data_IF_090973774462
#
_entry.id   IF_090973774462
#
_cell.length_a   1.000
_cell.length_b   1.000
_cell.length_c   1.000
_cell.angle_alpha   90.00
_cell.angle_beta   90.00
_cell.angle_gamma   90.00
#
_symmetry.space_group_name_H-M   'P 1'
#
loop_
_entity.id
_entity.type
_entity.pdbx_description
1 polymer ?
#
# COMPACT_ATOMS: atom_id res chain seq x y z
N UNK A 1 71.95 -9.86 46.22
CA UNK A 1 71.57 -8.67 44.82
C UNK A 1 70.47 -9.97 43.80
N UNK A 2 69.50 -9.59 43.62
CA UNK A 2 68.51 -10.65 42.74
C UNK A 2 68.56 -9.99 41.76
N UNK A 3 68.28 -11.56 40.94
CA UNK A 3 67.74 -11.20 39.12
C UNK A 3 66.70 -10.56 39.09
N UNK A 4 66.47 -10.60 38.16
CA UNK A 4 65.19 -9.79 37.60
C UNK A 4 65.44 -10.29 36.04
N UNK A 5 64.37 -11.21 35.71
CA UNK A 5 63.67 -11.02 34.08
C UNK A 5 63.24 -9.82 33.66
N UNK A 6 63.53 -9.83 32.80
CA UNK A 6 62.94 -9.02 31.32
C UNK A 6 62.29 -10.00 30.41
N UNK A 7 60.89 -9.71 30.62
CA UNK A 7 59.69 -10.14 29.77
C UNK A 7 59.55 -9.65 28.50
N UNK A 8 59.78 -10.55 27.47
CA UNK A 8 59.51 -10.21 25.81
C UNK A 8 57.58 -10.25 26.06
N UNK A 9 57.03 -8.79 25.49
CA UNK A 9 55.59 -8.81 25.13
C UNK A 9 55.29 -8.45 23.61
N UNK A 10 55.76 -9.65 22.69
CA UNK A 10 55.40 -9.87 21.47
C UNK A 10 53.68 -9.02 21.46
N UNK A 11 53.30 -7.57 20.84
CA UNK A 11 52.04 -7.26 20.40
C UNK A 11 51.58 -7.99 19.22
N UNK A 12 50.47 -8.43 18.84
CA UNK A 12 49.69 -8.98 17.85
C UNK A 12 49.23 -7.70 17.39
N UNK A 13 49.43 -7.21 16.57
CA UNK A 13 48.53 -5.63 15.64
C UNK A 13 47.16 -6.64 15.09
N UNK A 14 46.33 -6.53 15.36
CA UNK A 14 44.81 -6.96 14.99
C UNK A 14 43.76 -5.80 13.59
N UNK A 15 44.53 -6.69 12.86
CA UNK A 15 43.78 -5.80 11.51
C UNK A 15 42.42 -6.11 11.63
N UNK A 16 41.58 -4.77 11.19
CA UNK A 16 39.74 -4.36 11.47
C UNK A 16 39.88 -4.34 9.94
N UNK A 17 39.28 -5.68 9.81
CA UNK A 17 38.81 -5.93 8.13
C UNK A 17 37.34 -5.11 8.00
N UNK A 18 37.24 -3.95 7.47
CA UNK A 18 35.44 -2.53 7.44
C UNK A 18 35.20 -3.75 6.36
N UNK A 19 33.96 -4.53 7.02
CA UNK A 19 32.95 -5.12 6.36
C UNK A 19 32.07 -3.71 5.84
N UNK A 20 31.97 -3.39 4.35
CA UNK A 20 31.06 -2.51 3.90
C UNK A 20 29.76 -3.41 4.00
N UNK A 21 28.95 -3.88 4.86
CA UNK A 21 27.98 -3.85 4.24
C UNK A 21 26.78 -2.88 3.58
N UNK A 22 26.86 -3.41 2.71
CA UNK A 22 25.82 -2.63 1.43
C UNK A 22 24.51 -2.62 2.23
N UNK A 23 23.97 -1.58 2.54
CA UNK A 23 22.21 -1.13 3.27
C UNK A 23 21.93 -1.43 1.60
N UNK A 24 20.82 -2.53 1.77
CA UNK A 24 19.46 -3.20 1.13
C UNK A 24 19.29 -2.31 1.40
N UNK A 25 18.64 -1.30 0.21
CA UNK A 25 17.31 -0.58 0.46
C UNK A 25 15.75 -1.37 0.58
N UNK A 26 15.50 -1.52 1.90
CA UNK A 26 14.06 -1.72 2.68
C UNK A 26 13.03 -0.90 1.69
N UNK A 27 11.94 -1.78 1.17
CA UNK A 27 11.08 -1.80 0.45
C UNK A 27 10.11 -0.76 1.49
N UNK A 28 9.87 0.26 0.88
CA UNK A 28 8.94 1.17 1.91
C UNK A 28 7.63 0.84 2.37
N UNK A 29 6.89 -0.23 1.54
CA UNK A 29 6.00 -0.92 1.82
C UNK A 29 6.16 -2.53 2.58
N UNK A 30 7.38 -2.45 2.53
CA UNK A 30 7.53 -3.89 3.81
C UNK A 30 8.36 -3.67 4.42
N UNK A 31 8.82 -2.48 5.19
CA UNK A 31 9.62 -2.02 6.23
C UNK A 31 9.03 -2.98 7.18
N UNK A 32 10.05 -3.14 8.29
CA UNK A 32 9.63 -4.22 9.32
C UNK A 32 9.96 -3.54 10.36
N UNK A 33 8.56 -3.32 11.34
CA UNK A 33 8.20 -3.04 12.32
C UNK A 33 9.15 -2.81 13.71
N UNK A 34 10.07 -3.73 13.43
CA UNK A 34 11.17 -3.38 14.81
C UNK A 34 12.32 -2.32 14.52
N UNK A 35 12.35 -1.34 13.44
CA UNK A 35 13.35 -0.97 12.78
C UNK A 35 13.01 0.78 13.03
N UNK A 36 11.72 0.80 13.43
CA UNK A 36 11.22 2.06 12.98
C UNK A 36 11.24 2.64 14.32
N UNK A 37 11.64 3.62 14.36
CA UNK A 37 11.76 4.87 15.89
C UNK A 37 10.62 5.80 15.57
N UNK A 38 9.60 5.43 16.69
CA UNK A 38 8.61 6.75 17.08
C UNK A 38 9.21 7.82 16.47
N UNK A 39 8.13 8.35 15.42
CA UNK A 39 8.62 9.73 15.25
C UNK A 39 7.04 10.91 15.43
N UNK A 40 7.65 11.65 15.97
CA UNK A 40 6.37 12.85 16.51
C UNK A 40 5.47 13.10 15.40
N UNK A 41 4.28 13.15 15.75
CA UNK A 41 2.90 13.45 14.46
C UNK A 41 3.23 14.62 13.69
N UNK A 42 2.51 14.52 12.39
CA UNK A 42 2.80 16.01 11.76
C UNK A 42 4.44 15.86 10.75
N UNK A 43 5.13 15.47 11.77
CA UNK A 43 6.59 15.71 10.92
C UNK A 43 6.40 14.55 9.29
N UNK A 44 6.54 14.74 8.28
CA UNK A 44 6.50 14.36 7.17
C UNK A 44 6.49 15.20 6.35
N UNK A 45 7.32 14.89 4.74
CA UNK A 45 6.92 15.56 3.66
C UNK A 45 5.88 15.53 2.61
N UNK A 46 5.05 14.22 2.38
CA UNK A 46 4.35 14.40 1.21
C UNK A 46 3.26 12.71 2.01
N UNK A 47 1.80 13.37 1.30
CA UNK A 47 1.20 11.68 1.21
C UNK A 47 1.63 10.51 -0.09
N UNK A 48 1.65 9.23 0.19
CA UNK A 48 1.29 8.54 -0.62
C UNK A 48 0.17 7.97 -0.50
N UNK A 49 -0.61 8.46 -1.50
CA UNK A 49 -2.11 7.50 -1.58
C UNK A 49 -2.31 6.24 -2.59
N UNK A 50 -2.27 5.14 -1.54
CA UNK A 50 -2.15 3.92 -2.08
C UNK A 50 -3.80 3.55 -2.12
N UNK A 51 -3.76 3.18 -3.42
CA UNK A 51 -5.42 2.33 -3.93
C UNK A 51 -5.09 1.12 -4.14
N UNK A 52 -6.32 0.49 -3.88
CA UNK A 52 -6.20 -1.20 -4.69
C UNK A 52 -7.16 -1.83 -5.39
N UNK A 53 -6.67 -2.41 -6.58
CA UNK A 53 -7.55 -3.13 -7.48
C UNK A 53 -7.80 -4.37 -6.98
N UNK A 54 -9.38 -4.38 -6.40
CA UNK A 54 -9.53 -5.57 -5.35
C UNK A 54 -9.84 -6.98 -6.20
N UNK A 55 -10.48 -6.61 -7.84
CA UNK A 55 -10.32 -8.16 -8.01
C UNK A 55 -9.23 -8.96 -7.88
N UNK A 56 -7.65 -8.07 -8.16
CA UNK A 56 -6.32 -8.89 -7.75
C UNK A 56 -6.15 -9.67 -6.41
N UNK A 57 -6.49 -8.49 -5.13
CA UNK A 57 -6.51 -9.34 -4.14
C UNK A 57 -7.71 -10.27 -4.10
N UNK A 58 -8.61 -10.52 -4.84
CA UNK A 58 -9.80 -11.82 -4.51
C UNK A 58 -9.05 -12.55 -5.13
N UNK A 59 -7.97 -12.30 -6.18
CA UNK A 59 -7.86 -13.66 -7.14
C UNK A 59 -7.58 -15.03 -6.18
N UNK A 60 -8.43 -16.19 -6.82
CA UNK A 60 -8.38 -17.46 -5.37
C UNK A 60 -9.09 -17.11 -4.26
N UNK A 61 -9.33 -16.03 -4.33
CA UNK A 61 -10.04 -16.01 -2.76
C UNK A 61 -11.66 -15.97 -2.39
N UNK A 62 -12.47 -15.92 -3.70
CA UNK A 62 -13.88 -16.06 -3.45
C UNK A 62 -14.78 -16.90 -2.15
N UNK A 63 -13.80 -18.04 -1.66
CA UNK A 63 -14.09 -18.83 -1.11
C UNK A 63 -13.64 -18.73 0.35
N UNK A 64 -12.75 -17.73 0.12
CA UNK A 64 -12.13 -17.23 1.80
C UNK A 64 -12.88 -15.87 2.19
N UNK A 65 -12.61 -14.99 1.44
CA UNK A 65 -13.11 -13.87 1.91
C UNK A 65 -14.89 -13.31 1.12
N UNK A 66 -15.36 -13.01 2.10
CA UNK A 66 -16.85 -12.43 1.63
C UNK A 66 -17.27 -11.88 1.00
N UNK A 67 -16.50 -10.76 0.66
CA UNK A 67 -16.45 -9.34 -0.36
C UNK A 67 -15.91 -9.50 -1.20
N UNK A 68 -14.92 -10.61 -1.18
CA UNK A 68 -14.48 -11.36 -2.71
C UNK A 68 -15.63 -12.37 -3.40
N UNK A 69 -16.42 -12.99 -2.42
CA UNK A 69 -17.27 -13.62 -3.11
C UNK A 69 -18.69 -13.22 -3.83
N UNK A 70 -19.23 -11.73 -2.86
CA UNK A 70 -20.30 -11.01 -2.93
C UNK A 70 -19.66 -9.53 -3.26
N UNK A 71 -19.02 -9.07 -3.87
CA UNK A 71 -18.36 -8.09 -4.58
C UNK A 71 -19.52 -6.45 -4.64
N UNK A 72 -19.62 -5.50 -4.19
CA UNK A 72 -20.20 -4.12 -4.40
C UNK A 72 -19.60 -3.64 -5.99
N UNK A 73 -20.77 -3.13 -6.99
CA UNK A 73 -20.50 -2.95 -7.92
C UNK A 73 -19.57 -2.01 -8.00
N UNK A 74 -19.49 -0.95 -7.23
CA UNK A 74 -18.31 0.00 -7.55
C UNK A 74 -16.74 -0.72 -7.31
N UNK A 75 -16.60 -1.78 -6.92
CA UNK A 75 -15.31 -2.38 -6.37
C UNK A 75 -14.94 -3.24 -8.28
N UNK A 76 -15.52 -3.42 -9.28
CA UNK A 76 -15.49 -4.09 -9.98
C UNK A 76 -14.88 -3.07 -10.69
N UNK A 77 -14.96 -2.02 -10.93
CA UNK A 77 -14.50 -1.24 -12.20
C UNK A 77 -13.81 0.29 -11.71
N UNK A 78 -13.54 0.17 -10.53
CA UNK A 78 -12.83 1.29 -9.88
C UNK A 78 -11.62 0.98 -8.67
N UNK A 79 -10.72 1.20 -8.42
CA UNK A 79 -10.01 1.57 -7.58
C UNK A 79 -10.93 1.71 -6.03
N UNK A 80 -10.28 1.64 -4.89
CA UNK A 80 -10.37 1.41 -3.72
C UNK A 80 -9.72 2.17 -2.90
N UNK A 81 -9.58 2.65 -1.71
CA UNK A 81 -8.75 2.88 -0.71
C UNK A 81 -7.73 1.80 -0.16
N UNK A 82 -6.92 1.48 -0.32
CA UNK A 82 -5.89 1.14 0.84
C UNK A 82 -5.51 2.34 2.25
N UNK A 83 -4.66 3.24 1.71
CA UNK A 83 -4.79 3.95 2.61
C UNK A 83 -4.03 5.37 2.06
N UNK A 84 -3.66 6.34 2.92
CA UNK A 84 -2.98 7.44 2.91
C UNK A 84 -1.96 7.96 4.03
N UNK A 85 -0.94 7.33 3.57
CA UNK A 85 0.54 6.96 4.20
C UNK A 85 1.54 8.74 4.66
N UNK A 86 1.14 8.76 5.28
CA UNK A 86 2.67 9.81 5.19
C UNK A 86 3.98 9.52 5.19
N UNK A 87 4.48 10.28 4.13
CA UNK A 87 6.03 9.42 3.88
C UNK A 87 7.25 10.79 3.75
N UNK A 88 8.35 10.20 4.04
CA UNK A 88 9.70 10.81 3.60
C UNK A 88 10.45 10.64 2.72
N UNK A 89 10.67 11.83 1.98
CA UNK A 89 11.79 11.74 0.25
C UNK A 89 13.01 10.98 0.77
N UNK A 90 13.72 10.76 1.88
CA UNK A 90 15.02 10.47 2.10
C UNK A 90 15.59 9.71 3.46
N UNK A 91 14.30 8.99 3.84
CA UNK A 91 14.45 7.94 5.03
C UNK A 91 13.16 7.05 4.84
N UNK A 92 13.26 6.40 6.27
CA UNK A 92 11.58 5.31 6.18
C UNK A 92 10.93 6.35 6.99
N UNK A 93 9.24 6.04 6.27
CA UNK A 93 8.37 6.53 6.35
C UNK A 93 7.91 6.13 7.84
N UNK A 94 7.52 7.46 8.44
CA UNK A 94 6.98 7.68 9.56
C UNK A 94 6.16 6.68 10.09
N UNK A 95 5.71 5.91 11.34
CA UNK A 95 4.68 4.89 11.61
C UNK A 95 4.67 4.86 12.84
N UNK A 96 3.27 4.48 13.44
CA UNK A 96 2.93 4.24 14.84
C UNK A 96 3.25 5.32 16.05
N UNK A 97 2.99 6.56 15.40
CA UNK A 97 3.36 7.93 15.39
C UNK A 97 2.62 8.16 17.11
N UNK A 98 1.21 7.59 17.71
CA UNK A 98 1.09 8.06 18.53
C UNK A 98 -0.31 6.72 18.93
N UNK A 99 -0.11 7.23 20.51
CA UNK A 99 -1.14 5.89 21.45
C UNK A 99 -2.85 6.08 21.00
N UNK A 100 -3.07 7.12 20.31
CA UNK A 100 -4.76 7.37 20.56
C UNK A 100 -5.43 5.85 20.08
N UNK A 101 -6.40 5.63 20.56
CA UNK A 101 -7.15 4.75 20.41
C UNK A 101 -8.16 5.25 19.28
N UNK A 102 -8.62 4.09 18.53
CA UNK A 102 -9.01 3.93 16.83
C UNK A 102 -10.34 3.80 17.26
N UNK A 103 -11.27 4.97 17.05
CA UNK A 103 -12.93 5.18 17.04
C UNK A 103 -13.52 4.95 16.24
N UNK A 104 -13.77 3.84 15.58
CA UNK A 104 -14.34 3.32 14.68
C UNK A 104 -16.29 3.91 14.73
N UNK A 105 -16.98 4.11 15.76
CA UNK A 105 -17.94 4.70 15.64
C UNK A 105 -18.18 5.90 15.52
N UNK A 106 -17.32 6.49 16.05
CA UNK A 106 -17.05 8.16 15.17
C UNK A 106 -16.81 8.43 14.24
N UNK A 107 -16.02 7.12 13.21
CA UNK A 107 -15.64 7.40 11.94
C UNK A 107 -16.80 6.85 10.85
N UNK A 108 -17.42 5.93 11.35
CA UNK A 108 -18.47 5.50 10.60
C UNK A 108 -19.83 6.23 11.25
N UNK A 109 -20.34 7.26 11.64
CA UNK A 109 -20.73 8.21 11.95
C UNK A 109 -21.21 9.59 11.47
N UNK A 110 -19.85 9.89 11.26
CA UNK A 110 -20.09 10.86 10.32
C UNK A 110 -19.10 10.70 9.29
N UNK A 111 -18.89 9.76 8.52
CA UNK A 111 -18.62 10.10 7.11
C UNK A 111 -19.62 8.93 6.49
N UNK A 112 -20.28 7.92 6.94
CA UNK A 112 -21.52 7.00 6.81
C UNK A 112 -20.71 6.05 6.18
N UNK A 113 -21.69 4.66 7.06
CA UNK A 113 -20.84 3.42 6.56
C UNK A 113 -21.08 3.22 5.37
N UNK A 114 -22.45 3.08 4.40
CA UNK A 114 -22.30 3.11 2.64
C UNK A 114 -21.01 3.81 1.96
N UNK A 115 -20.32 4.85 2.42
CA UNK A 115 -19.60 5.61 2.21
C UNK A 115 -18.11 5.17 2.22
N UNK A 116 -17.60 4.83 3.65
CA UNK A 116 -16.64 3.49 4.18
C UNK A 116 -16.57 2.59 2.99
N UNK A 117 -17.14 1.77 2.87
CA UNK A 117 -17.66 0.61 2.51
C UNK A 117 -17.57 0.06 1.14
N UNK A 118 -18.19 1.75 0.82
CA UNK A 118 -17.82 1.46 -1.52
C UNK A 118 -16.21 2.04 -1.46
N UNK A 119 -15.89 3.06 -0.77
CA UNK A 119 -14.82 3.43 -0.96
C UNK A 119 -13.17 2.72 -0.49
N UNK A 120 -13.52 2.64 1.11
CA UNK A 120 -12.15 2.05 1.55
C UNK A 120 -12.50 0.34 2.42
N UNK A 121 -12.81 -0.62 1.38
CA UNK A 121 -13.78 -1.92 1.89
C UNK A 121 -12.48 -2.39 2.36
N UNK A 122 -12.79 -3.17 3.50
CA UNK A 122 -11.92 -4.41 4.16
C UNK A 122 -13.10 -5.44 2.97
N UNK A 123 -12.33 -6.46 2.30
CA UNK A 123 -13.06 -7.58 1.38
C UNK A 123 -12.63 -8.45 2.21
N UNK A 124 -12.14 -8.96 3.22
CA UNK A 124 -11.79 -9.96 4.58
C UNK A 124 -13.42 -10.37 5.27
N UNK A 125 -14.03 -9.66 5.22
CA UNK A 125 -14.72 -9.69 6.33
C UNK A 125 -16.19 -9.35 5.48
N UNK A 126 -17.58 -9.66 6.09
CA UNK A 126 -18.96 -9.31 5.59
C UNK A 126 -18.59 -7.99 6.20
N UNK A 127 -19.52 -6.93 5.51
CA UNK A 127 -19.84 -5.35 5.67
C UNK A 127 -20.53 -5.75 7.38
N UNK A 128 -21.20 -6.66 8.31
CA UNK A 128 -21.88 -6.96 9.12
C UNK A 128 -21.14 -7.28 10.29
N UNK A 129 -20.08 -7.40 9.68
CA UNK A 129 -18.82 -8.01 10.95
C UNK A 129 -18.12 -6.82 11.70
N UNK A 130 -18.42 -6.91 13.16
CA UNK A 130 -17.44 -6.07 13.97
C UNK A 130 -15.79 -6.17 13.34
N UNK A 131 -15.30 -7.26 12.89
CA UNK A 131 -13.88 -7.05 12.71
C UNK A 131 -13.71 -6.35 11.10
N UNK A 132 -14.62 -5.79 10.09
CA UNK A 132 -14.57 -4.95 9.00
C UNK A 132 -13.93 -3.72 9.47
N UNK A 133 -14.07 -2.83 10.74
CA UNK A 133 -13.21 -1.60 10.88
C UNK A 133 -12.02 -2.40 11.70
N UNK A 134 -11.35 -3.68 11.48
CA UNK A 134 -9.99 -3.66 11.54
C UNK A 134 -8.82 -3.44 10.71
N UNK A 135 -9.42 -3.36 9.61
CA UNK A 135 -8.84 -2.28 8.80
C UNK A 135 -8.55 -0.98 8.49
N UNK A 136 -9.30 -0.55 8.57
CA UNK A 136 -9.12 1.11 9.25
C UNK A 136 -8.19 1.34 10.11
N UNK A 137 -8.88 0.53 11.63
CA UNK A 137 -7.92 0.43 12.67
C UNK A 137 -6.50 0.28 12.50
N UNK A 138 -6.11 -0.14 11.59
CA UNK A 138 -4.25 -0.88 11.24
C UNK A 138 -3.96 0.65 10.67
N UNK A 139 -4.63 0.69 9.49
CA UNK A 139 -4.27 1.78 8.35
C UNK A 139 -4.48 3.08 9.24
N UNK A 140 -5.31 3.30 10.36
CA UNK A 140 -4.76 4.54 11.36
C UNK A 140 -3.60 4.23 12.19
N UNK A 141 -3.71 3.24 13.14
CA UNK A 141 -2.68 2.88 13.56
C UNK A 141 -0.94 3.23 13.09
N UNK A 142 -0.92 2.65 12.23
CA UNK A 142 0.43 2.63 11.29
C UNK A 142 0.33 3.93 10.83
N UNK A 143 -0.56 4.43 9.84
CA UNK A 143 -0.06 5.82 8.94
C UNK A 143 -0.96 6.99 9.63
N UNK A 144 -2.24 7.13 10.05
CA UNK A 144 -3.15 7.74 10.36
C UNK A 144 -2.44 8.34 11.54
N UNK A 145 -1.92 8.20 12.93
CA UNK A 145 -0.99 8.91 13.92
C UNK A 145 -0.33 9.83 13.58
N UNK A 146 0.43 9.33 12.31
CA UNK A 146 1.70 10.05 11.71
C UNK A 146 0.87 11.66 11.26
N UNK A 147 0.32 11.65 10.75
CA UNK A 147 -0.54 12.61 10.04
C UNK A 147 -0.89 13.65 11.28
N UNK A 148 -0.91 14.31 12.18
CA UNK A 148 -1.04 15.10 13.05
C UNK A 148 -2.55 15.55 12.42
N UNK A 149 -3.19 15.00 11.86
CA UNK A 149 -4.71 15.29 11.61
C UNK A 149 -5.68 14.22 12.48
N UNK A 150 -6.46 14.96 13.14
CA UNK A 150 -7.53 14.29 13.93
C UNK A 150 -8.31 12.75 12.98
N UNK A 151 -9.08 11.55 14.19
CA UNK A 151 -9.22 10.81 13.55
C UNK A 151 -10.10 10.70 12.04
N UNK A 152 -11.35 11.63 12.06
CA UNK A 152 -12.37 11.94 11.51
C UNK A 152 -12.19 12.35 10.33
N UNK A 153 -10.69 14.08 10.42
CA UNK A 153 -10.37 14.76 9.16
C UNK A 153 -9.31 13.59 8.10
N UNK A 154 -8.30 12.78 8.74
CA UNK A 154 -7.71 11.90 8.24
C UNK A 154 -8.75 11.04 7.33
N UNK A 155 -9.60 10.31 7.61
CA UNK A 155 -10.55 9.47 7.01
C UNK A 155 -11.12 10.38 5.94
N UNK A 156 -12.09 11.02 6.16
CA UNK A 156 -12.48 12.33 5.49
C UNK A 156 -11.39 12.77 4.21
N UNK A 157 -10.03 13.11 4.42
CA UNK A 157 -9.76 13.62 3.72
C UNK A 157 -9.31 12.43 2.55
N UNK A 158 -8.71 11.43 3.22
CA UNK A 158 -8.20 9.64 2.25
C UNK A 158 -9.33 9.79 0.96
N UNK A 159 -10.95 9.77 1.73
CA UNK A 159 -11.90 8.98 1.06
C UNK A 159 -12.51 10.49 0.06
N UNK A 160 -12.04 11.56 0.66
CA UNK A 160 -12.21 12.99 -0.36
C UNK A 160 -11.40 12.58 -1.42
N UNK A 161 -10.23 12.32 -1.43
CA UNK A 161 -9.12 11.96 -2.59
C UNK A 161 -9.70 10.92 -3.65
N UNK A 162 -10.18 9.86 -2.90
CA UNK A 162 -10.50 8.35 -3.31
C UNK A 162 -11.61 8.59 -5.11
N UNK A 163 -12.89 9.81 -3.87
CA UNK A 163 -13.84 9.60 -4.57
C UNK A 163 -13.71 11.00 -5.70
N UNK A 164 -13.43 11.45 -5.81
CA UNK A 164 -12.56 12.98 -6.83
C UNK A 164 -12.10 12.12 -8.56
N UNK A 165 -13.32 11.97 -9.17
CA UNK A 165 -12.65 11.52 -10.72
C UNK A 165 -11.99 12.49 -10.91
N UNK A 166 -11.87 13.81 -10.82
CA UNK A 166 -10.66 14.70 -11.20
C UNK A 166 -9.19 14.46 -10.50
N UNK A 167 -9.07 14.09 -9.37
CA UNK A 167 -7.85 14.01 -8.73
C UNK A 167 -7.24 12.46 -8.51
N UNK A 168 -7.84 11.77 -7.96
CA UNK A 168 -7.57 10.33 -8.26
C UNK A 168 -8.10 9.45 -9.21
N UNK A 169 -8.37 9.55 -10.50
CA UNK A 169 -9.40 8.75 -11.08
C UNK A 169 -8.83 7.23 -11.03
N UNK A 170 -10.13 5.93 -11.33
CA UNK A 170 -9.52 5.22 -11.52
C UNK A 170 -9.20 5.41 -13.46
N UNK A 171 -8.30 5.44 -14.25
CA UNK A 171 -8.45 5.65 -15.80
C UNK A 171 -9.59 4.67 -16.52
N UNK A 172 -10.27 5.31 -17.45
CA UNK A 172 -10.91 4.66 -18.11
C UNK A 172 -10.57 3.61 -18.70
N UNK A 173 -9.10 3.80 -18.99
CA UNK A 173 -8.54 2.67 -19.96
C UNK A 173 -8.45 1.67 -19.23
N UNK A 174 -8.03 1.47 -17.59
CA UNK A 174 -8.18 -0.19 -16.91
C UNK A 174 -9.35 0.00 -16.84
N UNK A 175 -11.04 0.79 -16.95
CA UNK A 175 -12.36 0.25 -16.66
C UNK A 175 -12.61 -0.24 -17.98
N UNK A 176 -11.95 0.44 -19.14
CA UNK A 176 -12.35 -0.90 -20.38
C UNK A 176 -11.90 -1.79 -20.46
N UNK A 177 -10.72 -2.20 -19.91
CA UNK A 177 -9.75 -3.82 -19.78
C UNK A 177 -10.10 -4.81 -18.52
N UNK A 178 -11.24 -4.22 -18.16
CA UNK A 178 -11.35 -5.13 -16.73
C UNK A 178 -11.63 -6.89 -17.38
N UNK A 179 -10.98 -7.57 -16.64
CA UNK A 179 -11.26 -8.74 -17.31
C UNK A 179 -10.13 -9.28 -18.73
N UNK A 180 -9.26 -8.38 -19.03
CA UNK A 180 -8.89 -8.55 -20.51
C UNK A 180 -7.35 -7.87 -19.70
N UNK A 181 -6.39 -7.81 -21.28
CA UNK A 181 -4.89 -7.61 -21.10
C UNK A 181 -4.45 -5.59 -21.69
N UNK A 182 -3.76 -5.52 -20.99
CA UNK A 182 -3.23 -3.79 -21.05
C UNK A 182 -1.75 -3.64 -21.36
N UNK A 183 -1.41 -3.18 -22.21
CA UNK A 183 0.00 -2.84 -22.51
C UNK A 183 0.44 -2.03 -21.15
N UNK A 184 1.67 -2.53 -20.20
CA UNK A 184 2.40 -1.99 -19.46
C UNK A 184 2.44 -0.45 -19.58
N UNK A 185 3.25 -0.38 -20.51
CA UNK A 185 3.55 1.57 -21.10
C UNK A 185 2.26 2.23 -21.06
N UNK A 186 1.44 2.11 -21.13
CA UNK A 186 -0.10 2.90 -21.58
C UNK A 186 -0.36 2.46 -20.42
N UNK A 187 -0.59 1.33 -19.13
CA UNK A 187 -0.84 1.72 -17.80
C UNK A 187 0.03 2.62 -17.21
N UNK A 188 1.41 2.56 -17.34
CA UNK A 188 2.11 3.37 -16.61
C UNK A 188 1.20 5.32 -17.19
N UNK A 189 1.50 5.56 -18.77
CA UNK A 189 0.94 6.68 -18.56
C UNK A 189 -0.60 6.89 -18.43
N UNK A 190 -1.16 6.30 -18.35
CA UNK A 190 -2.93 6.44 -17.79
C UNK A 190 -2.77 6.94 -16.09
N UNK A 191 -1.90 6.42 -15.21
CA UNK A 191 -1.61 6.58 -14.16
C UNK A 191 -0.45 8.15 -14.13
N UNK A 192 0.26 8.37 -14.94
CA UNK A 192 1.50 9.16 -14.75
C UNK A 192 2.06 9.31 -14.34
N UNK A 193 2.77 9.76 -13.36
CA UNK A 193 4.10 9.94 -12.41
C UNK A 193 3.75 8.53 -11.05
N UNK A 194 3.17 7.74 -11.33
CA UNK A 194 2.88 6.92 -9.91
C UNK A 194 3.70 5.56 -10.22
N UNK A 195 3.63 4.65 -8.92
CA UNK A 195 4.18 3.41 -9.12
C UNK A 195 3.32 2.38 -9.11
N UNK A 196 3.45 1.50 -9.84
CA UNK A 196 2.17 0.13 -10.02
C UNK A 196 2.64 -0.87 -9.32
N UNK A 197 2.00 -1.46 -8.31
CA UNK A 197 2.27 -2.78 -7.93
C UNK A 197 1.15 -4.18 -8.92
N UNK A 198 2.47 -4.91 -9.53
CA UNK A 198 1.55 -6.14 -9.79
C UNK A 198 2.15 -7.16 -9.12
N UNK A 199 0.90 -8.09 -8.75
CA UNK A 199 1.62 -9.53 -8.31
C UNK A 199 1.35 -10.90 -9.88
N UNK A 200 2.02 -11.77 -9.18
CA UNK A 200 2.00 -13.11 -10.32
C UNK A 200 0.76 -13.61 -9.75
N UNK A 201 0.09 -14.24 -10.29
CA UNK A 201 -0.77 -15.33 -10.30
C UNK A 201 -0.08 -17.03 -10.98
N UNK A 202 -0.44 -17.80 -10.83
CA UNK A 202 0.39 -18.91 -11.53
C UNK A 202 -1.23 -19.05 -12.49
N UNK A 203 -0.85 -20.07 -13.79
CA UNK A 203 -1.86 -20.53 -14.62
C UNK A 203 -0.77 -21.89 -14.66
N UNK A 204 -2.13 -22.64 -14.76
CA UNK A 204 -1.94 -24.10 -15.69
C UNK A 204 -1.48 -23.75 -17.08
N UNK A 205 -0.34 -24.14 -17.55
CA UNK A 205 -0.43 -23.70 -19.17
C UNK A 205 -0.72 -25.02 -19.72
N UNK A 206 -0.70 -25.25 -20.98
CA UNK A 206 -1.67 -26.26 -21.64
C UNK A 206 -0.57 -27.45 -22.25
N UNK A 207 0.56 -26.91 -21.95
CA UNK A 207 2.03 -27.53 -22.44
C UNK A 207 2.34 -28.44 -20.72
N UNK A 208 2.09 -27.93 -19.73
CA UNK A 208 2.65 -28.36 -18.58
C UNK A 208 3.79 -27.66 -17.83
N UNK A 209 4.11 -26.48 -18.57
CA UNK A 209 5.07 -25.48 -18.11
C UNK A 209 3.88 -23.97 -17.14
N UNK A 210 4.71 -24.24 -15.64
CA UNK A 210 3.58 -23.65 -14.95
C UNK A 210 3.82 -21.72 -15.73
N UNK A 211 2.94 -21.45 -16.60
CA UNK A 211 2.63 -19.96 -16.53
C UNK A 211 2.60 -18.61 -15.65
N UNK A 212 3.24 -17.65 -15.50
CA UNK A 212 3.10 -16.39 -14.47
C UNK A 212 1.78 -15.41 -15.37
N UNK A 213 0.85 -15.04 -14.95
CA UNK A 213 0.28 -13.63 -15.40
C UNK A 213 0.49 -12.76 -14.70
N UNK A 214 0.78 -11.51 -14.88
CA UNK A 214 1.16 -10.57 -14.25
C UNK A 214 -0.03 -9.94 -13.97
N UNK A 215 -0.93 -9.58 -12.59
CA UNK A 215 -2.10 -9.08 -12.63
C UNK A 215 -1.81 -7.69 -12.17
N UNK A 216 -2.44 -6.70 -12.42
CA UNK A 216 -2.19 -5.34 -11.60
C UNK A 216 -3.06 -5.24 -10.74
N UNK A 217 -2.39 -4.73 -9.69
CA UNK A 217 -2.75 -5.10 -8.19
C UNK A 217 -2.84 -3.63 -7.25
N UNK A 218 -2.10 -2.78 -7.49
CA UNK A 218 -2.13 -1.31 -7.04
C UNK A 218 -1.07 -0.26 -7.53
N UNK A 219 -1.88 0.78 -6.87
CA UNK A 219 -1.21 2.44 -7.63
C UNK A 219 -1.11 3.15 -6.45
N UNK A 220 0.31 3.78 -6.34
CA UNK A 220 0.78 4.25 -5.49
C UNK A 220 0.70 5.81 -6.02
N UNK A 221 0.65 6.77 -5.93
CA UNK A 221 0.52 8.60 -6.65
C UNK A 221 1.21 9.57 -4.67
N UNK A 222 1.80 10.18 -4.97
CA UNK A 222 2.35 11.23 -4.35
C UNK A 222 1.51 12.01 -4.17
N UNK A 223 1.23 13.26 -2.68
CA UNK A 223 0.51 14.10 -3.17
C UNK A 223 1.08 15.23 -1.93
N UNK A 224 0.95 16.73 -2.28
CA UNK A 224 1.40 17.80 -1.21
C UNK A 224 0.65 17.75 -0.37
N UNK A 225 1.01 18.15 0.44
CA UNK A 225 0.37 18.94 2.05
C UNK A 225 0.57 20.21 2.46
N UNK A 226 -0.43 20.93 2.81
CA UNK A 226 -0.35 22.02 3.19
C UNK A 226 0.38 22.59 4.51
N UNK A 227 0.26 23.60 5.14
CA UNK A 227 0.97 23.65 6.77
C UNK A 227 0.10 23.35 8.05
N UNK A 228 -1.50 22.87 7.61
CA UNK A 228 -2.64 22.08 8.20
C UNK A 228 -2.16 20.38 8.20
N UNK A 229 -1.06 19.98 7.40
CA UNK A 229 -0.88 18.56 6.65
C UNK A 229 -2.17 17.75 5.94
N UNK A 230 -3.15 19.07 5.93
CA UNK A 230 -4.16 18.57 4.51
C UNK A 230 -3.24 18.00 3.43
N UNK A 231 -4.01 16.67 2.94
CA UNK A 231 -3.49 16.57 1.16
C UNK A 231 -4.44 17.89 0.29
N UNK A 232 -3.14 18.12 -1.02
CA UNK A 232 -4.08 19.36 -1.69
C UNK A 232 -3.79 18.78 -3.24
N UNK A 233 -2.81 18.57 -3.68
CA UNK A 233 -2.42 18.66 -5.11
C UNK A 233 -1.34 17.38 -5.35
N UNK A 234 -1.38 16.70 -6.23
CA UNK A 234 -0.59 15.52 -6.57
C UNK A 234 0.52 16.52 -7.16
N UNK A 235 1.74 15.37 -6.90
CA UNK A 235 3.33 15.92 -6.69
C UNK A 235 3.80 14.33 -7.85
N UNK A 236 5.18 14.74 -7.87
CA UNK A 236 5.86 13.92 -8.42
C UNK A 236 6.71 12.72 -7.19
N UNK A 237 6.52 11.65 -7.69
CA UNK A 237 6.85 10.71 -6.50
C UNK A 237 8.45 11.00 -6.75
N UNK A 238 9.13 10.19 -5.53
CA UNK A 238 10.58 10.42 -5.38
C UNK A 238 10.68 9.32 -5.90
N UNK A 239 12.43 9.14 -6.17
CA UNK A 239 12.63 7.57 -6.73
C UNK A 239 12.52 6.42 -6.08
N UNK A 240 12.63 6.69 -4.62
CA UNK A 240 12.10 5.33 -3.79
C UNK A 240 11.19 4.78 -4.03
N UNK A 241 9.79 5.52 -4.42
CA UNK A 241 8.49 5.32 -4.55
C UNK A 241 8.50 4.50 -5.62
N UNK A 242 9.29 5.19 -6.97
CA UNK A 242 9.25 4.32 -8.24
C UNK A 242 9.82 3.15 -7.75
N UNK A 243 11.21 2.69 -7.65
CA UNK A 243 11.40 1.65 -7.14
C UNK A 243 10.87 0.34 -6.20
N UNK A 244 9.44 0.69 -6.46
CA UNK A 244 8.09 -0.01 -5.79
C UNK A 244 7.27 -0.63 -7.28
N UNK A 245 8.02 -0.17 -8.02
CA UNK A 245 6.79 -0.64 -9.25
C UNK A 245 7.23 -1.82 -9.59
N UNK A 246 6.21 -2.87 -9.64
CA UNK A 246 6.59 -4.54 -9.94
C UNK A 246 5.97 -5.13 -11.52
N UNK A 247 5.57 -3.84 -12.14
CA UNK A 247 4.45 -4.41 -13.11
C UNK A 247 5.29 -4.91 -14.47
N UNK A 248 6.70 -4.84 -14.51
CA UNK A 248 7.58 -5.62 -15.49
C UNK A 248 7.23 -4.32 -17.10
N UNK A 249 7.32 -5.34 -17.75
CA UNK A 249 7.09 -4.94 -19.40
C UNK A 249 6.30 -5.54 -19.60
N UNK A 250 5.79 -5.25 -20.91
CA UNK A 250 4.72 -6.04 -22.00
C UNK A 250 3.66 -5.84 -21.61
N UNK A 251 2.65 -7.13 -21.31
CA UNK A 251 1.50 -6.89 -20.86
C UNK A 251 0.88 -7.20 -19.41
N UNK A 252 0.04 -6.16 -18.95
CA UNK A 252 -0.36 -6.65 -17.57
C UNK A 252 -1.97 -6.97 -17.74
N UNK A 253 -2.80 -8.42 -16.72
CA UNK A 253 -4.36 -8.60 -16.74
C UNK A 253 -4.62 -7.42 -16.44
N UNK A 254 -5.38 -6.69 -16.64
CA UNK A 254 -6.53 -6.06 -15.21
C UNK A 254 -7.87 -7.12 -15.00
N UNK A 255 -7.54 -7.68 -13.73
CA UNK A 255 -8.31 -9.07 -13.46
C UNK A 255 -9.69 -8.33 -13.18
N UNK A 256 -10.89 -9.13 -13.40
CA UNK A 256 -12.21 -9.03 -12.81
C UNK A 256 -12.64 -9.69 -11.64
N UNK A 257 -13.58 -9.37 -11.26
CA UNK A 257 -14.59 -10.55 -9.87
C UNK A 257 -14.82 -11.16 -11.33
N UNK A 258 -15.53 -12.95 -10.77
CA UNK A 258 -16.06 -13.48 -11.38
C UNK A 258 -17.30 -13.10 -11.54
N UNK A 259 -17.92 -13.22 -13.14
CA UNK A 259 -19.15 -13.53 -13.05
C UNK A 259 -19.86 -13.98 -11.85
N UNK A 260 -21.13 -13.18 -11.10
CA UNK A 260 -22.19 -13.95 -10.77
C UNK A 260 -22.40 -15.42 -11.31
N UNK A 261 -22.17 -16.44 -10.17
CA UNK A 261 -22.88 -17.79 -11.32
C UNK A 261 -24.22 -17.56 -11.54
N UNK A 262 -25.02 -17.54 -12.66
CA UNK A 262 -26.68 -17.90 -12.07
C UNK A 262 -26.49 -18.87 -11.60
N UNK A 263 -27.28 -18.72 -10.26
CA UNK A 263 -27.50 -19.73 -9.71
C UNK A 263 -28.31 -20.89 -10.03
N UNK A 264 -27.56 -22.08 -9.48
CA UNK A 264 -28.90 -22.88 -10.11
C UNK A 264 -29.77 -22.99 -8.79
N UNK A 265 -31.10 -22.90 -9.42
CA UNK A 265 -32.34 -22.62 -8.75
C UNK A 265 -32.67 -23.74 -8.27
#
# INVERSE_FOLDING_TARGET
MAARFFSLLRGLAAAAALLSAGARAERVFDARVDDLVPKPPGDFDMYILAQSWQPAFCDGKQTQFPGCRAPQQFWRSHLTLHGLWPELSGSAPPSFCAGEAFDAAKIERELGLDVLHQYWPDVKFSEASPQYADFWKHEWTRHGTCSGLEQVDYFTHAVNLERNETLAPTPQLVQDHVGGQLDVDKLRTAFGDAALKCQRAHVDGTDGAAKHVTLFSQVFTCWEKDEHNVPTQRRACPPHIHSEDTCGKGSVTIPAFPSASRGDD
#
